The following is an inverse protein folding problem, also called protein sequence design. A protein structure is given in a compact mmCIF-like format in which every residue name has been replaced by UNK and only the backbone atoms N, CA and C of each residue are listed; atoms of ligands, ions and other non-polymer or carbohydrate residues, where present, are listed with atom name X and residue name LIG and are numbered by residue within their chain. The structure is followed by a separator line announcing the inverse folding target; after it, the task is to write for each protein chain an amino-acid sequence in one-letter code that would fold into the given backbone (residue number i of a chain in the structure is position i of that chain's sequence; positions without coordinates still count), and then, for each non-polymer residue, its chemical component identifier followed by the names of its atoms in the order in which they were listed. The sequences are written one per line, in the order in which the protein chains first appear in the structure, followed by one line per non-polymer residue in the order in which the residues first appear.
data_IF_468621290109
#
_entry.id   IF_468621290109
#
_cell.length_a   1.000
_cell.length_b   1.000
_cell.length_c   1.000
_cell.angle_alpha   90.00
_cell.angle_beta   90.00
_cell.angle_gamma   90.00
#
_symmetry.space_group_name_H-M   'P 1'
#
loop_
_entity.id
_entity.type
_entity.pdbx_description
1 polymer ?
#
# COMPACT_ATOMS: atom_id res chain seq x y z
N UNK A 1 -12.47 3.13 21.13
CA UNK A 1 -11.55 1.71 20.79
C UNK A 1 -10.38 1.67 21.80
N UNK A 2 -10.76 0.63 22.72
CA UNK A 2 -9.62 0.42 23.38
C UNK A 2 -8.88 -0.68 23.20
N UNK A 3 -8.97 -1.75 22.19
CA UNK A 3 -8.42 -2.98 21.65
C UNK A 3 -6.72 -2.81 20.79
N UNK A 4 -6.43 -1.45 20.63
CA UNK A 4 -5.06 -1.30 19.91
C UNK A 4 -4.57 -1.08 20.66
N UNK A 5 -3.21 -1.97 20.05
CA UNK A 5 -1.97 -2.00 20.52
C UNK A 5 -1.53 -0.38 21.02
N UNK A 6 -1.23 0.15 22.33
CA UNK A 6 -0.26 1.03 22.11
C UNK A 6 0.46 1.84 21.35
N UNK A 7 1.49 1.34 20.77
CA UNK A 7 2.07 1.38 19.70
C UNK A 7 1.19 1.72 18.54
N UNK A 8 0.53 0.95 18.01
CA UNK A 8 -0.07 1.65 16.75
C UNK A 8 -2.13 2.58 17.07
N UNK A 9 -1.45 2.89 18.11
CA UNK A 9 -2.77 4.16 18.77
C UNK A 9 -2.16 5.55 17.62
N UNK A 10 -1.53 5.73 17.44
CA UNK A 10 -0.71 6.94 17.52
C UNK A 10 0.01 6.42 15.68
N UNK A 11 -0.30 7.15 14.82
CA UNK A 11 0.06 7.20 12.89
C UNK A 11 0.17 8.46 13.07
N UNK A 12 1.64 8.82 12.78
CA UNK A 12 2.66 9.99 12.25
C UNK A 12 3.59 9.64 11.29
N UNK A 13 3.07 10.30 9.92
CA UNK A 13 4.33 9.97 9.12
C UNK A 13 4.14 11.68 8.15
N UNK A 14 5.38 12.17 7.81
CA UNK A 14 6.43 13.31 7.44
C UNK A 14 6.69 12.88 6.05
N UNK A 15 5.70 13.70 5.22
CA UNK A 15 5.89 13.46 3.66
C UNK A 15 6.38 14.30 2.96
N UNK A 16 6.39 14.23 1.93
CA UNK A 16 6.93 15.39 0.50
C UNK A 16 6.89 14.65 -0.42
N UNK A 17 5.98 15.13 -1.48
CA UNK A 17 5.79 15.18 -2.86
C UNK A 17 5.47 15.96 -3.87
N UNK A 18 5.99 15.90 -4.98
CA UNK A 18 5.59 15.96 -6.10
C UNK A 18 3.77 16.60 -6.44
N UNK A 19 3.46 17.89 -7.20
CA UNK A 19 2.13 18.24 -7.14
C UNK A 19 1.28 17.48 -8.12
N UNK A 20 2.05 17.00 -9.05
CA UNK A 20 1.49 16.42 -10.43
C UNK A 20 0.93 14.65 -9.31
N UNK A 21 1.52 14.32 -8.27
CA UNK A 21 1.11 13.17 -7.55
C UNK A 21 -0.78 13.46 -6.94
N UNK A 22 -1.47 12.33 -7.10
CA UNK A 22 -2.90 12.34 -6.46
C UNK A 22 -2.75 12.67 -5.28
N UNK A 23 -3.47 13.28 -4.87
CA UNK A 23 -3.65 14.12 -3.66
C UNK A 23 -4.70 12.59 -2.63
N UNK A 24 -4.06 12.42 -1.40
CA UNK A 24 -4.00 10.65 -0.54
C UNK A 24 -3.11 9.53 -0.82
N UNK A 25 -2.57 9.93 -2.13
CA UNK A 25 -1.67 8.77 -2.51
C UNK A 25 -0.07 8.74 -1.66
N UNK A 26 0.31 9.09 -0.55
CA UNK A 26 1.22 8.95 0.23
C UNK A 26 2.04 8.33 0.09
N UNK A 27 3.03 8.13 0.21
CA UNK A 27 3.98 7.12 0.19
C UNK A 27 3.80 5.98 -1.32
N UNK A 28 2.58 5.70 -1.81
CA UNK A 28 2.76 5.18 -3.01
C UNK A 28 3.24 5.26 -4.42
N UNK A 29 3.85 6.68 -4.67
CA UNK A 29 4.40 6.98 -5.84
C UNK A 29 5.64 7.52 -6.00
N UNK A 30 6.26 7.19 -6.84
CA UNK A 30 8.00 7.18 -7.08
C UNK A 30 8.78 8.73 -6.66
N UNK A 31 7.30 10.10 -6.81
CA UNK A 31 7.64 11.00 -6.27
C UNK A 31 7.13 11.45 -5.11
N UNK A 32 6.84 10.31 -3.89
CA UNK A 32 6.21 10.72 -2.82
C UNK A 32 7.49 10.23 -1.94
N UNK A 33 7.97 10.81 -0.62
CA UNK A 33 8.41 10.95 0.14
C UNK A 33 8.26 11.14 1.39
N UNK A 34 8.34 9.57 2.44
CA UNK A 34 7.61 10.03 3.34
C UNK A 34 8.97 9.10 4.62
N UNK A 35 8.56 9.60 5.75
CA UNK A 35 9.21 9.03 7.19
C UNK A 35 8.00 8.74 8.05
N UNK A 36 7.96 7.89 8.42
CA UNK A 36 7.03 7.31 9.10
C UNK A 36 7.54 6.74 11.11
N UNK A 37 6.75 7.10 11.79
CA UNK A 37 7.23 6.84 13.28
C UNK A 37 7.71 5.38 13.73
N UNK A 38 7.47 4.69 12.88
CA UNK A 38 8.10 3.22 12.94
C UNK A 38 9.58 2.82 12.65
N UNK A 39 10.00 4.55 11.88
CA UNK A 39 11.44 4.25 11.69
C UNK A 39 11.41 3.99 9.84
N UNK A 40 10.31 3.61 9.66
CA UNK A 40 10.69 3.55 8.20
C UNK A 40 10.36 4.85 7.25
N UNK A 41 11.09 4.26 5.91
CA UNK A 41 11.39 5.16 4.99
C UNK A 41 10.14 4.80 3.78
N UNK A 42 9.34 5.99 3.18
CA UNK A 42 8.51 5.43 2.50
C UNK A 42 8.62 5.72 1.13
N UNK A 43 8.51 5.15 0.04
CA UNK A 43 8.65 5.31 -1.76
C UNK A 43 8.04 4.24 -2.37
N UNK A 44 7.32 4.86 -3.40
CA UNK A 44 6.86 3.86 -4.52
C UNK A 44 6.15 2.50 -4.08
N UNK A 45 5.44 2.30 -3.03
CA UNK A 45 4.64 1.77 -2.25
C UNK A 45 5.83 0.88 -1.29
N UNK A 46 6.91 1.27 -1.04
CA UNK A 46 8.02 0.48 -0.54
C UNK A 46 8.69 1.35 0.64
N UNK A 47 9.19 0.26 1.87
CA UNK A 47 8.86 0.82 3.22
C UNK A 47 10.32 0.54 3.71
N UNK A 48 11.43 0.63 3.23
CA UNK A 48 12.48 0.25 4.25
C UNK A 48 12.56 0.88 5.90
N UNK A 49 13.92 0.06 6.38
CA UNK A 49 14.04 0.47 7.71
C UNK A 49 15.19 1.78 7.21
N UNK A 50 14.73 2.65 7.89
CA UNK A 50 15.83 3.95 7.50
C UNK A 50 16.49 4.39 8.64
N UNK A 51 15.10 5.23 9.64
CA UNK A 51 15.60 5.61 10.50
C UNK A 51 15.72 5.33 12.18
N UNK A 52 15.54 5.96 13.33
CA UNK A 52 14.97 5.70 14.39
C UNK A 52 13.50 5.49 14.55
N UNK A 53 13.11 5.00 15.31
CA UNK A 53 11.53 5.38 16.01
C UNK A 53 10.78 6.70 15.86
N UNK A 54 9.75 7.27 16.19
CA UNK A 54 9.75 8.50 16.96
C UNK A 54 8.33 8.84 17.67
N UNK A 55 7.93 9.53 18.67
CA UNK A 55 6.71 9.43 18.69
C UNK A 55 6.44 11.25 19.66
N UNK A 56 5.62 10.80 20.39
CA UNK A 56 5.12 12.83 21.19
C UNK A 56 6.09 13.14 21.27
N UNK A 57 6.44 14.39 21.35
CA UNK A 57 7.56 14.76 21.93
C UNK A 57 8.69 15.22 20.98
N UNK A 58 8.63 13.96 19.76
CA UNK A 58 10.07 14.26 19.25
C UNK A 58 9.75 15.26 17.81
N UNK A 59 10.72 16.04 17.79
CA UNK A 59 10.84 17.20 16.25
C UNK A 59 11.55 16.65 15.45
N UNK A 60 10.87 16.46 14.28
CA UNK A 60 11.41 15.58 12.83
C UNK A 60 11.15 16.75 11.55
N UNK A 61 12.40 16.74 11.19
CA UNK A 61 12.69 17.27 9.99
C UNK A 61 12.84 16.98 9.10
N UNK A 62 12.35 17.45 7.77
CA UNK A 62 12.57 17.40 6.35
C UNK A 62 13.10 17.85 5.27
N UNK A 63 14.23 17.18 4.81
CA UNK A 63 15.50 18.19 4.32
C UNK A 63 15.44 17.22 2.42
N UNK A 64 15.14 18.56 1.78
CA UNK A 64 15.07 18.30 0.57
C UNK A 64 16.30 19.12 -0.41
N UNK A 65 17.36 18.60 -0.69
CA UNK A 65 18.39 18.81 -1.15
C UNK A 65 18.50 18.85 -3.13
N UNK A 66 18.29 19.68 -3.71
CA UNK A 66 18.06 20.19 -5.23
C UNK A 66 19.31 20.52 -5.51
N UNK A 67 19.88 20.72 -5.10
CA UNK A 67 21.47 21.44 -5.63
C UNK A 67 22.29 20.71 -6.25
N UNK A 68 22.17 19.12 -6.15
CA UNK A 68 23.00 18.12 -6.59
C UNK A 68 22.34 17.79 -8.14
N UNK A 69 23.40 18.04 -8.86
CA UNK A 69 22.59 17.51 -10.49
C UNK A 69 23.50 16.38 -10.76
N UNK A 70 22.86 15.15 -11.51
CA UNK A 70 21.48 15.01 -11.94
C UNK A 70 20.24 14.60 -11.07
N UNK A 71 21.08 14.46 -9.43
CA UNK A 71 19.97 13.75 -8.33
C UNK A 71 19.43 14.73 -7.04
N UNK A 72 18.73 15.10 -6.89
CA UNK A 72 18.25 15.67 -5.84
C UNK A 72 18.52 14.35 -4.50
N UNK A 73 18.57 15.04 -3.27
CA UNK A 73 18.44 14.15 -2.16
C UNK A 73 16.99 14.73 -0.98
N UNK A 74 16.68 13.79 -0.79
CA UNK A 74 15.93 13.90 0.48
C UNK A 74 16.67 13.27 1.96
N UNK A 75 16.38 13.81 2.96
CA UNK A 75 17.10 13.05 4.13
C UNK A 75 15.82 13.71 5.25
N UNK A 76 15.66 13.17 6.61
CA UNK A 76 15.64 13.40 7.54
C UNK A 76 16.12 14.09 9.10
N UNK A 77 15.44 14.70 9.87
CA UNK A 77 16.37 14.77 10.90
C UNK A 77 15.09 14.45 12.44
N UNK A 78 16.34 14.11 13.46
CA UNK A 78 15.03 13.89 14.90
C UNK A 78 15.87 14.57 15.90
N UNK A 79 15.13 15.63 16.54
CA UNK A 79 16.13 16.20 17.11
C UNK A 79 17.20 16.92 17.32
N UNK A 80 17.18 17.21 16.09
CA UNK A 80 18.75 18.13 15.71
C UNK A 80 19.47 17.33 15.04
N UNK A 81 19.44 15.87 15.06
CA UNK A 81 20.25 14.64 14.70
C UNK A 81 20.07 14.17 13.06
N UNK A 82 20.71 14.46 12.45
CA UNK A 82 20.29 13.80 10.68
C UNK A 82 20.42 12.26 11.45
N UNK A 83 19.54 11.76 10.13
CA UNK A 83 19.28 10.24 10.14
C UNK A 83 20.20 9.67 9.09
N UNK A 84 20.77 10.72 8.46
CA UNK A 84 21.72 10.23 6.62
C UNK A 84 20.44 10.00 5.80
N UNK A 85 21.29 10.41 4.51
CA UNK A 85 20.29 10.25 3.20
C UNK A 85 19.66 9.47 2.76
N UNK A 86 18.19 9.34 3.04
CA UNK A 86 16.78 8.49 3.24
C UNK A 86 17.18 8.03 1.15
N UNK A 87 16.93 8.94 0.48
CA UNK A 87 17.56 8.58 -1.10
C UNK A 87 17.93 9.33 -1.97
N UNK A 88 18.27 9.09 -2.99
CA UNK A 88 18.69 10.41 -4.50
C UNK A 88 17.69 9.53 -5.18
N UNK A 89 17.19 11.36 -6.22
CA UNK A 89 16.32 11.07 -7.20
C UNK A 89 16.20 11.85 -8.41
N UNK A 90 15.83 11.12 -9.05
CA UNK A 90 15.98 12.56 -10.28
C UNK A 90 14.64 13.45 -10.53
N UNK A 91 14.84 14.74 -9.72
CA UNK A 91 13.76 15.98 -9.97
C UNK A 91 13.74 16.67 -10.97
N UNK A 92 14.60 16.12 -12.31
CA UNK A 92 14.12 16.90 -13.59
C UNK A 92 12.68 16.76 -13.61
N UNK A 93 12.38 17.84 -14.47
CA UNK A 93 11.24 17.94 -15.09
C UNK A 93 11.10 17.34 -16.98
N UNK A 94 10.01 16.53 -16.45
CA UNK A 94 9.61 15.75 -17.37
C UNK A 94 9.25 16.32 -18.46
N UNK A 95 10.21 17.12 -20.14
CA UNK A 95 9.69 18.12 -20.62
C UNK A 95 8.24 17.82 -21.69
N UNK A 96 7.78 16.82 -21.99
CA UNK A 96 6.23 16.39 -22.11
C UNK A 96 4.70 16.37 -21.22
N UNK A 97 5.30 16.80 -20.17
CA UNK A 97 3.99 17.19 -19.18
C UNK A 97 3.56 18.16 -19.24
N UNK A 98 3.34 19.49 -19.92
CA UNK A 98 2.67 20.78 -19.46
C UNK A 98 1.26 21.03 -19.55
N UNK A 99 0.74 21.25 -18.10
CA UNK A 99 -0.80 21.57 -17.99
C UNK A 99 -0.57 22.61 -17.30
N UNK A 100 0.36 22.90 -15.63
CA UNK A 100 0.28 23.54 -14.31
C UNK A 100 2.18 23.58 -13.92
N UNK A 101 2.69 24.37 -13.85
CA UNK A 101 3.87 24.64 -13.43
C UNK A 101 3.90 24.20 -11.95
N UNK A 102 3.21 24.23 -11.10
CA UNK A 102 3.05 23.47 -9.68
C UNK A 102 3.44 21.88 -10.02
N UNK A 103 3.02 21.28 -10.85
CA UNK A 103 2.99 20.10 -10.94
C UNK A 103 4.50 19.40 -10.81
N UNK A 104 5.58 20.42 -11.10
CA UNK A 104 6.65 20.20 -10.61
C UNK A 104 7.26 20.06 -8.98
N UNK A 105 6.30 21.16 -8.92
CA UNK A 105 7.09 21.46 -7.38
C UNK A 105 6.26 20.55 -5.92
N UNK A 106 7.77 20.47 -5.20
CA UNK A 106 7.30 19.24 -3.81
C UNK A 106 6.40 20.58 -2.50
N UNK A 107 5.60 19.36 -2.52
CA UNK A 107 4.67 19.91 -1.30
C UNK A 107 5.11 18.99 0.10
N UNK A 108 4.99 20.10 1.13
CA UNK A 108 4.65 19.29 2.38
C UNK A 108 3.34 18.54 2.48
N UNK A 109 3.29 17.61 2.84
CA UNK A 109 2.65 16.25 3.33
C UNK A 109 2.40 16.04 4.64
N UNK A 110 1.07 15.56 5.18
CA UNK A 110 1.32 14.60 6.82
C UNK A 110 0.16 13.66 6.43
N UNK A 111 0.67 12.25 7.29
CA UNK A 111 -0.31 11.52 7.73
C UNK A 111 -0.55 11.49 9.09
N UNK A 112 -1.91 11.94 9.16
CA UNK A 112 -2.16 11.73 11.20
C UNK A 112 -3.05 10.91 11.30
N UNK A 113 -3.04 10.17 12.25
CA UNK A 113 -4.00 9.46 13.12
C UNK A 113 -3.80 9.48 14.95
N UNK A 114 -4.89 9.88 15.37
CA UNK A 114 -4.82 10.01 16.84
C UNK A 114 -3.42 11.34 17.33
N UNK A 115 -3.28 12.06 16.59
CA UNK A 115 -2.45 12.83 16.90
C UNK A 115 -2.54 14.07 16.15
N UNK A 116 -1.65 14.85 17.51
CA UNK A 116 -1.43 16.28 16.79
C UNK A 116 -0.59 16.79 16.99
N UNK A 117 -0.18 17.85 15.65
CA UNK A 117 1.21 18.35 15.34
C UNK A 117 1.41 19.56 15.01
N UNK A 118 2.87 20.52 15.73
CA UNK A 118 3.03 21.68 15.44
C UNK A 118 4.09 21.87 14.16
N UNK A 119 3.20 22.80 13.40
CA UNK A 119 4.18 23.02 12.08
C UNK A 119 4.61 23.89 11.78
N UNK A 120 6.43 23.82 11.98
CA UNK A 120 7.53 25.09 11.71
C UNK A 120 7.93 25.37 10.41
N UNK A 121 7.56 26.11 9.80
CA UNK A 121 7.68 26.62 8.46
C UNK A 121 9.15 27.56 8.36
N UNK A 122 9.51 28.32 9.84
CA UNK A 122 10.84 29.29 9.59
C UNK A 122 11.61 29.26 10.84
N UNK A 123 12.70 29.93 11.03
CA UNK A 123 13.53 29.94 12.25
C UNK A 123 12.87 30.65 13.22
N UNK A 124 11.86 31.46 13.21
CA UNK A 124 11.20 32.16 14.25
C UNK A 124 10.27 31.09 15.10
N UNK A 125 9.84 30.01 14.59
CA UNK A 125 9.19 28.49 14.90
C UNK A 125 10.52 27.88 15.97
N UNK A 126 11.34 28.65 16.17
CA UNK A 126 12.20 27.20 17.19
C UNK A 126 12.68 26.41 16.09
N UNK A 127 12.51 26.44 14.84
CA UNK A 127 13.40 25.06 13.93
C UNK A 127 14.66 25.27 13.94
N UNK A 128 15.25 24.05 14.23
CA UNK A 128 16.57 23.86 14.30
C UNK A 128 16.80 23.40 12.87
N UNK A 129 18.30 24.13 11.83
CA UNK A 129 18.18 23.29 10.62
C UNK A 129 19.52 23.02 10.70
N UNK A 130 19.51 21.62 9.63
CA UNK A 130 21.06 21.42 9.30
C UNK A 130 22.10 22.47 8.65
N UNK A 131 22.53 22.45 8.56
CA UNK A 131 23.85 23.21 7.91
C UNK A 131 23.96 23.54 6.27
N UNK A 132 23.45 24.70 5.91
CA UNK A 132 23.22 24.81 4.07
C UNK A 132 21.47 24.48 3.90
N UNK A 133 20.73 24.25 4.85
CA UNK A 133 19.30 23.83 4.08
C UNK A 133 18.88 25.53 4.69
N UNK A 134 17.88 26.01 3.51
CA UNK A 134 17.06 27.06 4.59
C UNK A 134 15.37 26.78 4.98
N UNK A 135 14.76 27.30 5.61
CA UNK A 135 13.44 26.66 5.48
C UNK A 135 12.48 27.23 4.31
N UNK A 136 11.43 26.23 4.59
CA UNK A 136 10.89 26.15 3.36
C UNK A 136 9.85 27.25 2.90
N UNK A 137 9.50 28.57 4.02
CA UNK A 137 9.24 29.80 4.03
C UNK A 137 10.24 30.87 2.96
N UNK A 138 11.14 30.43 3.19
CA UNK A 138 12.54 30.86 2.58
C UNK A 138 12.22 31.16 0.89
N UNK A 139 11.96 29.58 0.41
CA UNK A 139 11.39 29.53 -0.71
C UNK A 139 10.31 30.81 -1.80
N UNK A 140 9.60 30.96 -0.63
CA UNK A 140 8.62 32.57 -1.29
C UNK A 140 9.69 33.78 -1.61
N UNK A 141 10.60 33.92 -0.04
CA UNK A 141 11.17 35.35 -0.42
C UNK A 141 12.28 34.73 -1.34
N UNK A 142 12.90 34.15 -2.19
CA UNK A 142 13.60 33.78 -2.67
C UNK A 142 13.00 33.83 -4.61
N UNK A 143 12.02 33.78 -4.42
CA UNK A 143 11.24 33.47 -5.63
C UNK A 143 11.43 32.34 -6.28
N UNK A 144 11.51 31.14 -5.71
CA UNK A 144 11.64 29.76 -5.80
C UNK A 144 10.57 29.15 -5.82
N UNK A 145 9.33 29.35 -4.64
CA UNK A 145 7.98 28.78 -4.56
C UNK A 145 6.61 29.39 -5.81
N UNK A 146 6.32 28.27 -5.74
CA UNK A 146 5.10 28.29 -6.92
C UNK A 146 3.90 28.28 -6.11
N UNK A 147 2.52 28.60 -6.38
CA UNK A 147 1.30 28.80 -6.09
C UNK A 147 1.00 27.18 -6.13
N UNK A 148 0.71 26.56 -5.42
CA UNK A 148 -0.67 25.74 -5.44
C UNK A 148 -1.99 25.92 -6.03
N UNK A 149 -2.77 25.25 -6.51
CA UNK A 149 -4.29 25.60 -6.71
C UNK A 149 -4.49 26.78 -5.77
N UNK A 150 -4.55 28.07 -6.72
CA UNK A 150 -5.51 29.12 -5.44
C UNK A 150 -6.91 29.36 -5.45
N UNK A 151 -7.32 29.02 -5.13
CA UNK A 151 -9.14 29.30 -4.87
C UNK A 151 -9.05 31.22 -4.36
N UNK A 152 -9.63 31.85 -5.43
CA UNK A 152 -9.34 33.32 -4.46
C UNK A 152 -10.54 33.85 -3.71
N UNK A 153 -11.76 32.90 -4.29
CA UNK A 153 -12.84 33.10 -3.19
C UNK A 153 -13.31 31.81 -2.74
N UNK A 154 -13.77 31.69 -1.42
CA UNK A 154 -14.06 30.18 -0.83
C UNK A 154 -15.81 29.46 -1.30
N UNK A 155 -16.44 30.08 -2.49
CA UNK A 155 -17.50 29.76 -3.01
C UNK A 155 -16.96 29.11 -4.09
N UNK A 156 -15.82 29.06 -5.16
CA UNK A 156 -15.25 28.88 -5.76
C UNK A 156 -14.53 26.64 -5.38
N UNK A 157 -15.10 26.77 -4.05
CA UNK A 157 -14.63 25.71 -3.17
C UNK A 157 -15.76 24.53 -4.16
N UNK A 158 -15.35 23.33 -4.23
CA UNK A 158 -16.60 22.48 -5.03
C UNK A 158 -16.34 21.12 -4.37
N UNK A 159 -17.62 21.22 -3.36
CA UNK A 159 -18.17 20.04 -2.74
C UNK A 159 -18.90 18.86 -4.01
N UNK A 160 -18.96 17.81 -4.44
CA UNK A 160 -19.95 16.80 -5.23
C UNK A 160 -19.91 15.85 -4.73
N UNK A 161 -21.19 15.29 -4.40
CA UNK A 161 -21.85 14.43 -3.46
C UNK A 161 -22.19 13.27 -4.82
N UNK A 162 -21.94 12.29 -5.13
CA UNK A 162 -22.33 11.50 -6.00
C UNK A 162 -23.64 10.53 -5.27
N UNK A 163 -24.67 10.80 -6.12
CA UNK A 163 -26.57 10.36 -5.68
C UNK A 163 -26.63 9.07 -6.69
N UNK A 164 -27.40 8.00 -6.46
CA UNK A 164 -27.50 7.06 -7.87
C UNK A 164 -27.93 5.54 -7.19
N UNK A 165 -28.27 4.79 -7.99
CA UNK A 165 -28.52 3.85 -7.57
C UNK A 165 -27.36 2.60 -7.57
N UNK A 166 -27.53 1.29 -7.08
CA UNK A 166 -25.84 0.55 -7.01
C UNK A 166 -25.31 -0.20 -8.41
N UNK A 167 -24.34 -0.09 -8.12
CA UNK A 167 -24.02 -1.20 -9.97
C UNK A 167 -24.16 0.78 -10.60
N UNK A 168 -24.48 1.74 -10.69
CA UNK A 168 -24.51 2.24 -12.10
C UNK A 168 -23.72 2.87 -12.36
N UNK A 169 -22.83 3.22 -11.93
CA UNK A 169 -21.43 3.95 -12.20
C UNK A 169 -20.77 5.20 -12.23
N UNK A 170 -21.27 5.07 -10.70
CA UNK A 170 -20.97 6.30 -9.93
C UNK A 170 -19.80 6.43 -9.88
N UNK A 171 -18.90 5.63 -9.09
CA UNK A 171 -17.63 5.77 -8.68
C UNK A 171 -16.41 6.10 -9.77
N UNK A 172 -16.96 5.25 -11.20
CA UNK A 172 -16.65 4.95 -12.43
C UNK A 172 -16.89 6.79 -13.33
N UNK A 173 -17.80 7.53 -12.98
CA UNK A 173 -18.03 8.40 -13.40
C UNK A 173 -17.29 9.61 -12.43
N UNK A 174 -16.90 9.37 -11.68
CA UNK A 174 -15.95 10.73 -10.69
C UNK A 174 -14.95 10.48 -10.63
N UNK A 175 -14.22 9.02 -10.88
CA UNK A 175 -12.64 8.92 -11.10
C UNK A 175 -12.84 9.57 -12.73
N UNK A 176 -13.34 9.20 -13.06
CA UNK A 176 -12.80 9.89 -14.85
C UNK A 176 -13.03 11.39 -14.83
N UNK A 177 -14.53 12.40 -13.98
CA UNK A 177 -13.99 13.76 -13.76
C UNK A 177 -12.88 14.13 -13.11
N UNK A 178 -12.52 13.33 -12.29
CA UNK A 178 -10.99 13.76 -11.43
C UNK A 178 -9.85 14.28 -12.26
N UNK A 179 -10.23 12.67 -13.38
CA UNK A 179 -9.30 12.54 -14.43
C UNK A 179 -9.17 13.81 -15.55
N UNK A 180 -10.23 14.15 -15.94
CA UNK A 180 -10.23 15.24 -16.89
C UNK A 180 -10.56 16.79 -15.89
N UNK A 181 -10.48 16.98 -14.63
CA UNK A 181 -10.03 18.04 -14.27
C UNK A 181 -9.15 18.48 -12.86
N UNK A 182 -7.60 17.65 -13.71
CA UNK A 182 -6.53 17.65 -12.64
C UNK A 182 -6.34 19.11 -12.05
N UNK A 183 -6.48 20.66 -12.79
CA UNK A 183 -6.48 21.79 -12.14
C UNK A 183 -7.29 22.19 -10.63
N UNK A 184 -8.35 21.38 -10.55
CA UNK A 184 -9.09 20.98 -9.30
C UNK A 184 -8.87 20.53 -8.17
N UNK A 185 -7.90 19.24 -8.77
CA UNK A 185 -6.90 18.71 -7.52
C UNK A 185 -8.03 18.13 -6.60
N UNK A 186 -9.47 17.65 -7.21
CA UNK A 186 -10.51 16.91 -6.52
C UNK A 186 -9.75 15.65 -5.56
N UNK A 187 -10.39 16.14 -4.03
CA UNK A 187 -10.07 14.66 -3.33
C UNK A 187 -11.04 13.72 -3.32
N UNK A 188 -10.90 12.47 -3.69
CA UNK A 188 -12.79 11.10 -4.05
C UNK A 188 -12.66 11.09 -2.53
N UNK A 189 -13.37 11.83 -1.65
CA UNK A 189 -13.67 11.01 -0.25
C UNK A 189 -15.05 10.35 -0.61
N UNK A 190 -14.64 9.00 -0.20
CA UNK A 190 -16.19 7.87 -0.36
C UNK A 190 -15.16 6.56 1.07
N UNK A 191 -16.16 5.71 1.38
CA UNK A 191 -15.93 4.88 2.31
C UNK A 191 -14.57 3.89 2.32
N UNK A 192 -14.52 3.52 0.64
CA UNK A 192 -13.08 2.42 0.52
C UNK A 192 -11.86 3.79 0.57
N UNK A 193 -12.43 5.61 0.77
CA UNK A 193 -10.90 5.66 1.03
C UNK A 193 -10.60 5.04 2.74
N UNK A 194 -11.29 4.78 3.10
CA UNK A 194 -11.13 4.28 4.84
C UNK A 194 -10.17 2.79 4.84
N UNK A 195 -10.43 2.27 3.68
CA UNK A 195 -10.30 1.04 3.33
C UNK A 195 -9.27 0.87 3.03
N UNK A 196 -8.80 1.91 2.10
CA UNK A 196 -7.46 1.67 1.72
C UNK A 196 -6.50 1.98 2.22
N UNK A 197 -6.46 2.76 3.38
CA UNK A 197 -6.11 3.48 4.29
C UNK A 197 -5.31 2.20 5.52
N UNK A 198 -6.20 1.06 5.36
CA UNK A 198 -6.14 0.07 6.71
C UNK A 198 -6.04 -1.24 5.25
N UNK A 199 -4.89 -1.73 4.89
CA UNK A 199 -4.95 -3.20 4.41
C UNK A 199 -4.92 -4.10 5.61
N UNK A 200 -5.94 -5.09 5.58
CA UNK A 200 -6.21 -6.24 6.90
C UNK A 200 -5.87 -7.35 5.78
N UNK A 201 -4.75 -8.11 6.14
CA UNK A 201 -4.40 -9.33 5.51
C UNK A 201 -5.33 -10.55 5.97
N UNK A 202 -6.46 -11.20 5.43
CA UNK A 202 -6.76 -12.52 6.13
C UNK A 202 -6.61 -13.33 5.55
N UNK A 203 -5.56 -14.55 6.27
CA UNK A 203 -5.34 -15.57 5.94
C UNK A 203 -6.45 -16.73 6.04
N UNK A 204 -6.35 -16.94 5.04
CA UNK A 204 -7.31 -18.66 4.67
C UNK A 204 -6.07 -19.67 4.64
N UNK A 205 -5.66 -20.18 6.09
CA UNK A 205 -4.94 -21.73 5.98
C UNK A 205 -4.90 -22.76 6.12
N UNK A 206 -5.98 -23.15 6.22
CA UNK A 206 -6.53 -25.07 6.17
C UNK A 206 -5.64 -26.01 6.44
N UNK A 207 -5.63 -26.83 7.46
CA UNK A 207 -5.14 -28.06 7.44
C UNK A 207 -5.06 -28.71 6.06
N UNK A 208 -3.92 -29.38 6.02
CA UNK A 208 -3.69 -30.53 4.78
C UNK A 208 -5.14 -31.82 4.52
N UNK A 209 -5.84 -31.63 5.18
CA UNK A 209 -7.28 -32.50 5.39
C UNK A 209 -8.48 -31.71 4.88
N UNK A 210 -8.76 -30.46 5.39
CA UNK A 210 -9.23 -29.51 5.10
C UNK A 210 -9.06 -29.32 3.74
N UNK A 211 -7.48 -29.03 3.29
CA UNK A 211 -7.87 -28.57 1.92
C UNK A 211 -7.78 -29.92 1.05
N UNK A 212 -7.88 -31.06 1.40
CA UNK A 212 -8.34 -31.94 0.27
C UNK A 212 -9.60 -32.53 0.14
N UNK A 213 -10.37 -32.37 1.28
CA UNK A 213 -12.33 -31.85 1.21
C UNK A 213 -12.33 -31.19 0.60
N UNK A 214 -11.95 -29.98 0.41
CA UNK A 214 -12.18 -28.67 -0.29
C UNK A 214 -11.74 -29.09 -1.63
N UNK A 215 -10.97 -29.30 -2.19
CA UNK A 215 -10.55 -30.08 -3.67
C UNK A 215 -11.34 -31.14 -4.07
N UNK A 216 -12.23 -32.08 -2.73
CA UNK A 216 -13.05 -33.20 -3.68
C UNK A 216 -14.55 -32.63 -3.81
N UNK A 217 -14.71 -31.52 -3.22
CA UNK A 217 -16.15 -30.77 -2.94
C UNK A 217 -15.75 -30.18 -4.49
N UNK A 218 -15.13 -29.12 -4.38
CA UNK A 218 -14.83 -28.44 -5.71
C UNK A 218 -14.89 -29.28 -7.30
N UNK A 219 -14.23 -30.52 -6.83
CA UNK A 219 -14.31 -31.95 -8.41
C UNK A 219 -15.71 -32.18 -8.10
N UNK A 220 -16.40 -32.39 -7.28
CA UNK A 220 -17.86 -33.01 -7.32
C UNK A 220 -18.81 -31.50 -8.02
N UNK A 221 -18.97 -30.49 -7.22
CA UNK A 221 -19.57 -29.65 -8.01
C UNK A 221 -19.57 -29.02 -9.06
N UNK A 222 -17.95 -28.88 -9.52
CA UNK A 222 -17.37 -28.20 -11.08
C UNK A 222 -16.86 -29.12 -11.96
N UNK A 223 -16.37 -30.01 -11.55
CA UNK A 223 -15.85 -30.96 -12.59
C UNK A 223 -14.30 -30.21 -12.57
N UNK A 224 -13.25 -30.01 -11.27
CA UNK A 224 -12.42 -28.78 -11.87
C UNK A 224 -11.66 -29.74 -11.16
N UNK A 225 -10.18 -30.12 -12.18
CA UNK A 225 -9.11 -30.82 -11.55
C UNK A 225 -7.78 -30.28 -11.04
N UNK A 226 -7.42 -29.46 -9.88
CA UNK A 226 -6.05 -29.15 -9.66
C UNK A 226 -5.19 -29.88 -9.91
N UNK A 227 -4.06 -30.06 -11.14
CA UNK A 227 -3.40 -30.74 -11.13
C UNK A 227 -1.97 -30.44 -9.69
N UNK A 228 -1.88 -31.96 -9.41
CA UNK A 228 -0.68 -31.63 -8.81
C UNK A 228 0.65 -30.71 -8.81
N UNK A 229 0.88 -30.77 -10.04
CA UNK A 229 2.07 -29.93 -10.52
C UNK A 229 2.17 -28.58 -9.99
N UNK A 230 0.58 -27.91 -10.29
CA UNK A 230 0.23 -26.37 -10.24
C UNK A 230 -0.08 -26.09 -8.60
N UNK A 231 -0.21 -26.90 -8.01
CA UNK A 231 -0.15 -26.96 -6.43
C UNK A 231 1.03 -26.79 -5.81
N UNK A 232 1.83 -28.07 -5.95
CA UNK A 232 3.75 -27.59 -5.97
C UNK A 232 3.84 -26.32 -6.35
N UNK A 233 3.92 -25.91 -7.28
CA UNK A 233 4.62 -24.43 -7.90
C UNK A 233 3.68 -23.38 -6.82
N UNK A 234 2.72 -23.58 -6.63
CA UNK A 234 1.87 -22.30 -5.41
C UNK A 234 2.88 -22.49 -4.61
N UNK A 235 2.84 -23.70 -3.90
CA UNK A 235 3.55 -24.33 -2.41
C UNK A 235 4.35 -24.04 -2.47
N UNK A 236 5.70 -23.84 -3.28
CA UNK A 236 7.01 -23.81 -3.06
C UNK A 236 6.90 -22.07 -3.30
N UNK A 237 6.55 -21.33 -3.66
CA UNK A 237 6.67 -20.13 -4.11
C UNK A 237 5.28 -18.93 -2.69
N UNK A 238 5.11 -19.83 -2.04
CA UNK A 238 4.24 -18.93 -0.70
C UNK A 238 4.92 -18.60 0.02
N UNK A 239 4.21 -17.78 1.07
CA UNK A 239 5.01 -16.34 2.11
C UNK A 239 4.19 -16.70 2.62
N UNK A 240 3.59 -16.89 4.13
CA UNK A 240 2.75 -16.33 4.83
C UNK A 240 2.88 -14.43 4.90
N UNK A 241 1.77 -13.87 4.97
CA UNK A 241 2.01 -12.30 4.90
C UNK A 241 2.57 -12.61 6.63
N UNK A 242 2.77 -10.79 6.57
CA UNK A 242 3.28 -10.35 8.10
C UNK A 242 2.99 -8.81 8.29
N UNK A 243 2.85 -8.80 9.20
CA UNK A 243 2.26 -7.30 9.63
C UNK A 243 3.34 -6.53 9.86
N UNK A 244 2.70 -5.05 9.34
CA UNK A 244 4.30 -4.14 9.53
C UNK A 244 4.71 -3.74 10.59
N UNK A 245 4.57 -4.68 12.00
CA UNK A 245 5.10 -4.42 12.92
C UNK A 245 6.14 -5.09 13.40
N UNK A 246 6.34 -6.29 12.37
CA UNK A 246 7.34 -7.08 12.59
C UNK A 246 8.68 -6.62 12.09
N UNK A 247 9.70 -6.21 12.45
CA UNK A 247 10.60 -5.03 12.84
C UNK A 247 11.78 -6.12 11.07
N UNK A 248 11.68 -4.73 9.76
CA UNK A 248 12.58 -5.33 8.71
C UNK A 248 11.65 -6.39 7.53
N UNK A 249 10.51 -6.48 7.78
CA UNK A 249 9.05 -7.42 6.73
C UNK A 249 8.62 -6.07 6.04
N UNK A 250 8.83 -6.58 4.43
CA UNK A 250 8.93 -5.95 3.04
C UNK A 250 7.29 -5.67 2.70
N UNK A 251 6.25 -6.04 3.65
CA UNK A 251 4.69 -6.54 3.68
C UNK A 251 3.72 -5.22 4.17
N UNK A 252 3.14 -4.95 3.73
CA UNK A 252 2.13 -3.86 3.69
C UNK A 252 0.34 -3.58 4.67
N UNK A 253 0.90 -4.77 5.37
CA UNK A 253 -0.66 -5.45 6.39
C UNK A 253 -0.33 -4.44 7.41
N UNK A 254 -1.90 -3.75 7.60
CA UNK A 254 -1.17 -2.89 8.77
C UNK A 254 -1.89 -4.07 9.81
N UNK A 255 -2.99 -5.30 9.51
CA UNK A 255 -3.07 -5.99 10.36
C UNK A 255 -3.38 -7.69 9.65
N UNK A 256 -2.83 -8.63 9.95
CA UNK A 256 -2.77 -10.25 9.38
C UNK A 256 -3.32 -10.58 10.55
N UNK A 257 -4.84 -11.60 9.90
CA UNK A 257 -6.03 -12.08 10.55
C UNK A 257 -5.77 -13.44 10.28
N UNK A 258 -5.44 -14.44 10.64
CA UNK A 258 -5.41 -15.66 10.79
C UNK A 258 -7.00 -16.31 11.21
N UNK A 259 -7.64 -16.96 10.21
CA UNK A 259 -9.45 -17.44 10.34
C UNK A 259 -9.28 -18.53 10.88
N UNK A 260 -8.29 -19.22 9.98
CA UNK A 260 -8.41 -21.12 10.22
C UNK A 260 -7.13 -21.85 11.15
N UNK A 261 -6.04 -21.56 10.92
CA UNK A 261 -4.85 -21.93 11.34
C UNK A 261 -4.09 -20.87 11.79
N UNK A 262 -3.41 -20.42 13.53
CA UNK A 262 -2.93 -19.64 13.99
C UNK A 262 -1.88 -19.13 12.74
N UNK A 263 -0.76 -17.99 13.27
CA UNK A 263 0.14 -17.81 12.16
C UNK A 263 1.39 -19.01 12.81
N UNK A 264 1.91 -19.61 14.03
CA UNK A 264 3.05 -20.66 14.14
C UNK A 264 2.21 -21.87 13.47
N UNK A 265 0.86 -22.34 13.56
CA UNK A 265 0.67 -23.70 13.00
C UNK A 265 0.61 -23.61 11.59
N UNK A 266 0.48 -22.37 10.47
CA UNK A 266 0.22 -22.10 9.41
C UNK A 266 1.53 -21.92 9.03
N UNK A 267 2.71 -21.54 9.74
CA UNK A 267 3.89 -21.76 9.56
C UNK A 267 4.71 -22.85 9.47
N UNK A 268 4.53 -24.18 10.36
CA UNK A 268 4.87 -25.39 10.82
C UNK A 268 4.23 -26.07 9.55
N UNK A 269 2.88 -25.87 9.68
CA UNK A 269 2.27 -26.95 8.16
C UNK A 269 2.89 -26.53 7.00
N UNK A 270 3.07 -25.07 6.41
CA UNK A 270 3.27 -24.65 5.55
C UNK A 270 5.11 -25.10 4.91
N UNK A 271 5.87 -25.32 5.98
CA UNK A 271 7.31 -25.84 5.99
C UNK A 271 6.96 -27.26 6.14
N UNK A 272 6.55 -28.07 6.50
CA UNK A 272 6.11 -29.23 6.38
C UNK A 272 5.64 -30.15 5.28
N UNK A 273 4.72 -29.37 4.27
CA UNK A 273 4.21 -29.52 2.89
C UNK A 273 5.38 -29.13 2.36
N UNK A 274 6.24 -28.37 2.35
CA UNK A 274 7.68 -27.59 1.56
C UNK A 274 8.32 -29.32 1.20
N UNK A 275 8.46 -29.61 2.71
CA UNK A 275 9.90 -29.95 3.63
C UNK A 275 9.34 -32.08 2.75
N UNK A 276 8.14 -32.15 2.61
CA UNK A 276 7.41 -33.36 1.88
C UNK A 276 7.45 -33.44 0.27
N UNK A 277 7.65 -31.86 -0.30
CA UNK A 277 7.69 -31.99 -1.68
C UNK A 277 9.29 -32.00 -1.63
N UNK A 278 10.39 -31.54 -0.84
CA UNK A 278 11.39 -32.08 -1.44
C UNK A 278 11.83 -33.22 -1.33
N UNK A 279 11.19 -34.18 -0.49
CA UNK A 279 11.46 -35.90 -0.19
C UNK A 279 10.67 -36.66 -1.84
N UNK A 280 9.85 -35.93 -2.13
CA UNK A 280 9.12 -36.49 -2.74
C UNK A 280 9.46 -36.50 -4.34
N UNK A 281 10.30 -36.06 -4.65
CA UNK A 281 11.45 -35.86 -6.46
C UNK A 281 12.10 -37.40 -6.50
N UNK A 282 11.45 -38.01 -5.90
CA UNK A 282 12.09 -39.47 -6.12
C UNK A 282 11.02 -41.02 -6.91
N UNK A 283 9.79 -40.14 -6.14
CA UNK A 283 8.84 -41.01 -6.61
C UNK A 283 7.29 -40.14 -6.91
N UNK A 284 6.84 -40.63 -7.69
CA UNK A 284 5.15 -39.63 -8.28
C UNK A 284 4.03 -39.68 -7.67
N UNK A 285 4.58 -39.95 -6.49
CA UNK A 285 3.39 -39.10 -5.55
C UNK A 285 3.10 -38.02 -4.84
N UNK A 286 2.13 -36.94 -5.39
CA UNK A 286 2.30 -36.41 -4.65
C UNK A 286 0.89 -36.38 -3.46
N UNK A 287 1.01 -35.81 -2.37
CA UNK A 287 0.38 -35.53 -1.36
C UNK A 287 -1.31 -35.52 -1.48
N UNK A 288 -1.30 -34.33 -2.58
CA UNK A 288 -2.46 -34.01 -2.93
C UNK A 288 -3.21 -34.48 -3.89
N UNK A 289 -2.39 -35.63 -4.32
CA UNK A 289 -3.35 -36.75 -5.52
C UNK A 289 -4.20 -37.34 -4.71
N UNK A 290 -5.49 -37.28 -5.25
CA UNK A 290 -6.78 -37.78 -4.51
C UNK A 290 -6.34 -39.62 -5.17
N UNK A 291 -5.73 -40.34 -4.21
CA UNK A 291 -5.21 -41.51 -4.89
C UNK A 291 -6.32 -42.72 -5.10
N UNK A 292 -7.70 -42.06 -5.78
CA UNK A 292 -8.67 -43.26 -6.16
C UNK A 292 -9.16 -42.58 -7.01
N UNK A 293 -8.97 -42.46 -8.30
CA UNK A 293 -9.23 -42.38 -9.59
C UNK A 293 -8.31 -43.19 -10.79
N UNK A 294 -8.73 -44.51 -11.12
CA UNK A 294 -8.65 -45.15 -12.66
C UNK A 294 -8.85 -44.91 -13.61
N UNK A 295 -7.60 -44.87 -14.35
CA UNK A 295 -6.91 -44.44 -15.62
C UNK A 295 -8.48 -44.66 -16.57
N UNK A 296 -9.33 -43.22 -16.99
CA UNK A 296 -9.81 -43.69 -18.44
C UNK A 296 -10.02 -41.94 -18.28
N UNK A 297 -9.68 -41.57 -18.97
CA UNK A 297 -10.11 -40.05 -19.87
C UNK A 297 -8.82 -39.46 -21.09
N UNK A 298 -9.51 -39.27 -22.39
CA UNK A 298 -7.92 -39.15 -22.89
C UNK A 298 -8.64 -37.17 -23.22
N UNK A 299 -7.24 -36.49 -22.75
CA UNK A 299 -7.41 -35.20 -23.48
C UNK A 299 -6.08 -34.31 -23.51
N UNK A 300 -5.71 -34.47 -25.13
CA UNK A 300 -4.29 -34.28 -25.67
C UNK A 300 -4.64 -32.88 -25.41
N UNK A 301 -2.94 -32.06 -24.53
CA UNK A 301 -2.43 -30.73 -24.35
C UNK A 301 -3.05 -30.17 -26.14
N UNK A 302 -3.91 -29.49 -26.67
CA UNK A 302 -3.49 -28.64 -27.10
C UNK A 302 -3.51 -26.44 -26.84
N UNK A 303 -1.79 -26.70 -26.60
CA UNK A 303 -2.04 -25.10 -26.52
C UNK A 303 -2.35 -24.14 -27.61
N UNK A 304 -3.18 -23.54 -27.04
CA UNK A 304 -3.55 -22.76 -28.62
C UNK A 304 -4.07 -21.20 -27.55
N UNK A 305 -3.55 -20.51 -27.75
CA UNK A 305 -3.74 -19.18 -27.86
C UNK A 305 -5.04 -18.38 -26.53
N UNK A 306 -4.75 -17.59 -25.63
CA UNK A 306 -6.01 -16.61 -24.93
C UNK A 306 -7.22 -17.12 -24.40
N UNK A 307 -7.26 -17.36 -23.24
CA UNK A 307 -8.83 -16.76 -22.45
C UNK A 307 -8.88 -16.09 -20.68
N UNK A 308 -8.90 -14.96 -20.76
CA UNK A 308 -9.63 -14.69 -19.44
C UNK A 308 -10.30 -15.83 -18.36
N UNK A 309 -10.34 -16.25 -17.62
CA UNK A 309 -11.24 -16.46 -16.41
C UNK A 309 -11.59 -15.43 -15.47
N UNK A 310 -13.15 -14.95 -15.88
CA UNK A 310 -13.93 -14.62 -15.30
C UNK A 310 -14.82 -15.08 -14.00
N UNK A 311 -14.21 -14.36 -12.79
CA UNK A 311 -14.78 -15.16 -11.58
C UNK A 311 -16.35 -14.70 -11.62
N UNK A 312 -17.31 -15.16 -11.42
CA UNK A 312 -18.57 -14.28 -11.15
C UNK A 312 -18.49 -14.08 -9.61
N UNK A 313 -19.16 -12.78 -9.78
CA UNK A 313 -19.57 -12.50 -8.24
C UNK A 313 -20.43 -12.92 -7.82
N UNK A 314 -20.04 -13.78 -6.24
CA UNK A 314 -20.75 -14.34 -5.76
C UNK A 314 -21.74 -12.83 -4.59
N UNK A 315 -22.95 -12.44 -5.18
CA UNK A 315 -23.62 -11.68 -4.49
C UNK A 315 -23.71 -11.64 -2.89
N UNK A 316 -23.65 -11.10 -1.92
CA UNK A 316 -23.95 -11.60 -0.36
C UNK A 316 -25.70 -11.03 -0.31
N UNK A 317 -26.32 -11.70 -0.66
CA UNK A 317 -27.48 -11.70 0.09
C UNK A 317 -27.88 -11.20 1.87
N UNK A 318 -28.18 -9.98 1.89
CA UNK A 318 -28.34 -9.73 3.32
C UNK A 318 -29.46 -9.72 3.85
N UNK A 319 -30.28 -10.81 4.25
CA UNK A 319 -31.61 -11.07 4.72
C UNK A 319 -31.36 -10.14 6.08
N UNK A 320 -32.20 -8.95 5.82
CA UNK A 320 -32.36 -8.28 6.93
C UNK A 320 -33.00 -8.90 8.20
N UNK A 321 -32.67 -8.71 9.21
CA UNK A 321 -33.08 -8.59 10.70
C UNK A 321 -34.45 -7.93 10.84
N UNK A 322 -35.47 -8.09 10.99
CA UNK A 322 -36.80 -7.50 11.59
C UNK A 322 -37.21 -7.24 13.17
N UNK A 323 -36.52 -6.20 13.06
CA UNK A 323 -37.74 -5.71 14.14
C UNK A 323 -36.77 -4.53 15.75
#
# INVERSE_FOLDING_TARGET
MEDTDPEDQNLCRVDISRGDNVVGSLGETSHSFGYEGTGKFWNAMRSPCYGEKFGLGDTIVCAVSLEEKPLASISFSKNGKCLGTAMKFNAAMDPEVKNFQWEFAFFPQLLLKNVEVELQFSVEDELVLEDGFKPCLAALRDGNAIGGPVFDDPKDCEMMMMVGMPASGKTTGAKKWVKDHPEKRYVFVGINMVFDQMKIAVVVFPSPEEVKARLLQRFDDLGFLVHAKIMNELLATFVLPVSKDVTCSDEFFDEVMFVELNRDESHNVLEEMKQEESDLNSNDSSPYSCKNFDESYPFSPNYGGSHVLLCPTLSPQYKGAST
#
